data_IF_504540919549
#
_entry.id   IF_504540919549
#
_cell.length_a   1.000
_cell.length_b   1.000
_cell.length_c   1.000
_cell.angle_alpha   90.00
_cell.angle_beta   90.00
_cell.angle_gamma   90.00
#
_symmetry.space_group_name_H-M   'P 1'
#
loop_
_entity.id
_entity.type
_entity.pdbx_description
1 polymer ?
#
# COMPACT_ATOMS: atom_id res chain seq x y z
N UNK A 1 28.53 6.32 9.62
CA UNK A 1 27.57 6.57 10.83
C UNK A 1 26.43 6.36 11.15
N UNK A 2 25.20 5.14 10.78
CA UNK A 2 24.04 4.71 10.67
C UNK A 2 23.51 5.02 12.28
N UNK A 3 22.75 6.90 12.61
CA UNK A 3 21.84 6.29 13.54
C UNK A 3 20.59 5.73 13.33
N UNK A 4 20.91 4.52 13.79
CA UNK A 4 19.54 3.68 14.54
C UNK A 4 19.21 4.02 15.34
N UNK A 5 17.83 4.95 15.09
CA UNK A 5 16.89 5.57 15.81
C UNK A 5 16.06 4.04 16.50
N UNK A 6 16.18 3.80 17.25
CA UNK A 6 15.45 2.97 18.42
C UNK A 6 14.53 3.87 18.86
N UNK A 7 13.48 3.39 18.20
CA UNK A 7 12.36 3.93 18.19
C UNK A 7 11.47 3.12 20.04
N UNK A 8 11.48 3.68 20.52
CA UNK A 8 10.11 3.51 21.64
C UNK A 8 9.38 2.18 21.37
N UNK A 9 8.62 1.81 22.20
CA UNK A 9 7.81 0.02 22.26
C UNK A 9 6.33 0.81 21.46
N UNK A 10 6.20 1.98 22.02
CA UNK A 10 4.88 2.89 21.47
C UNK A 10 4.92 3.21 20.06
N UNK A 11 6.19 3.92 19.13
CA UNK A 11 6.50 4.33 18.25
C UNK A 11 6.45 3.10 17.35
N UNK A 12 6.75 1.77 18.01
CA UNK A 12 6.81 0.77 17.33
C UNK A 12 5.62 0.00 17.12
N UNK A 13 4.83 0.06 17.75
CA UNK A 13 3.33 -0.40 18.02
C UNK A 13 2.61 0.89 17.16
N UNK A 14 2.77 1.99 17.07
CA UNK A 14 2.20 3.10 15.92
C UNK A 14 2.31 2.56 14.84
N UNK A 15 3.49 2.12 14.79
CA UNK A 15 4.07 1.53 13.19
C UNK A 15 3.40 0.87 12.40
N UNK A 16 3.17 -0.69 13.48
CA UNK A 16 2.54 -1.79 12.91
C UNK A 16 1.02 -1.30 12.86
N UNK A 17 0.08 -0.72 13.67
CA UNK A 17 -1.01 -0.27 13.44
C UNK A 17 -1.43 0.35 12.10
N UNK A 18 -0.28 1.20 11.83
CA UNK A 18 -0.06 2.17 10.52
C UNK A 18 0.10 1.21 9.35
N UNK A 19 0.76 0.33 9.10
CA UNK A 19 0.92 -0.79 8.10
C UNK A 19 -0.45 -1.52 8.03
N UNK A 20 -0.78 -2.56 8.65
CA UNK A 20 -2.09 -3.34 9.20
C UNK A 20 -3.28 -2.39 8.65
N UNK A 21 -3.14 -1.21 9.09
CA UNK A 21 -4.05 -0.09 7.99
C UNK A 21 -3.89 0.09 6.65
N UNK A 22 -2.76 -0.16 6.46
CA UNK A 22 -2.57 0.52 4.82
C UNK A 22 -3.03 -1.05 4.20
N UNK A 23 -2.55 -2.18 4.96
CA UNK A 23 -3.02 -3.43 4.03
C UNK A 23 -4.56 -3.63 4.09
N UNK A 24 -5.25 -3.33 5.13
CA UNK A 24 -6.72 -3.20 4.50
C UNK A 24 -6.82 -2.34 3.97
N UNK A 25 -6.37 -1.08 3.64
CA UNK A 25 -7.00 -0.40 2.31
C UNK A 25 -6.43 -0.48 1.26
N UNK A 26 -5.59 -1.40 0.92
CA UNK A 26 -4.79 -1.83 -0.37
C UNK A 26 -6.12 -2.93 -0.65
N UNK A 27 -6.45 -3.65 0.13
CA UNK A 27 -7.23 -4.42 0.17
C UNK A 27 -8.83 -4.16 -0.62
N UNK A 28 -8.89 -2.94 -0.02
CA UNK A 28 -10.01 -2.38 -0.86
C UNK A 28 -10.22 -1.62 -1.64
N UNK A 29 -8.97 -1.07 -1.90
CA UNK A 29 -8.76 -0.32 -3.33
C UNK A 29 -8.62 -1.39 -4.35
N UNK A 30 -8.13 -2.60 -4.12
CA UNK A 30 -8.18 -3.85 -5.53
C UNK A 30 -9.75 -4.60 -5.26
N UNK A 31 -10.50 -4.80 -4.40
CA UNK A 31 -11.82 -4.80 -4.64
C UNK A 31 -12.86 -3.82 -5.40
N UNK A 32 -12.06 -2.54 -4.85
CA UNK A 32 -13.03 -1.31 -5.99
C UNK A 32 -12.10 -1.49 -7.31
N UNK A 33 -11.11 -1.84 -7.32
CA UNK A 33 -10.55 -1.57 -8.77
C UNK A 33 -11.06 -2.94 -9.60
N UNK A 34 -11.48 -3.96 -9.31
CA UNK A 34 -12.08 -4.95 -9.85
C UNK A 34 -13.32 -4.92 -10.26
N UNK A 35 -14.36 -4.18 -9.20
CA UNK A 35 -15.70 -3.63 -9.40
C UNK A 35 -16.14 -2.67 -10.33
N UNK A 36 -15.09 -1.92 -11.05
CA UNK A 36 -15.03 -1.37 -12.78
C UNK A 36 -15.28 -2.49 -13.58
N UNK A 37 -16.85 -2.76 -13.64
CA UNK A 37 -17.15 -4.00 -14.89
C UNK A 37 -16.97 -3.81 -15.86
N UNK A 38 -16.85 -2.37 -16.54
CA UNK A 38 -16.93 -1.71 -17.96
C UNK A 38 -15.43 -1.35 -18.21
N UNK A 39 -15.54 -2.21 -19.40
CA UNK A 39 -14.21 -1.54 -19.79
C UNK A 39 -13.70 -0.24 -19.89
N UNK A 40 -13.33 0.44 -19.52
CA UNK A 40 -13.04 2.31 -19.95
C UNK A 40 -12.76 2.16 -21.62
N UNK A 41 -13.91 3.45 -21.76
CA UNK A 41 -14.52 4.22 -22.72
C UNK A 41 -13.05 4.88 -24.09
N UNK A 42 -11.74 4.74 -22.97
CA UNK A 42 -10.92 5.37 -23.67
C UNK A 42 -9.71 4.77 -23.23
N UNK A 43 -8.23 4.58 -24.27
CA UNK A 43 -6.98 3.54 -24.09
C UNK A 43 -6.61 4.06 -22.80
N UNK A 44 -6.44 5.82 -23.13
CA UNK A 44 -5.40 5.83 -21.45
C UNK A 44 -6.01 5.85 -20.10
N UNK A 45 -7.24 5.46 -19.89
CA UNK A 45 -7.88 5.09 -18.85
C UNK A 45 -8.06 3.89 -18.75
N UNK A 46 -7.70 2.78 -19.83
CA UNK A 46 -7.58 1.45 -20.12
C UNK A 46 -5.57 1.18 -19.47
N UNK A 47 -5.03 2.03 -19.83
CA UNK A 47 -3.51 2.45 -19.25
C UNK A 47 -3.18 2.39 -17.85
N UNK A 48 -3.58 3.50 -17.14
CA UNK A 48 -4.21 3.74 -15.93
C UNK A 48 -4.61 2.85 -15.27
N UNK A 49 -5.80 2.07 -15.57
CA UNK A 49 -6.37 0.90 -14.97
C UNK A 49 -5.05 -0.35 -14.45
N UNK A 50 -4.43 -0.89 -15.95
CA UNK A 50 -3.49 -1.71 -15.84
C UNK A 50 -2.33 -1.23 -15.43
N UNK A 51 -1.89 -0.15 -15.38
CA UNK A 51 -1.09 0.20 -14.24
C UNK A 51 -1.10 0.23 -12.84
N UNK A 52 -2.02 0.98 -12.21
CA UNK A 52 -2.81 0.66 -10.76
C UNK A 52 -2.74 -0.94 -10.48
N UNK A 53 -2.73 -1.53 -11.07
CA UNK A 53 -3.49 -3.37 -11.13
C UNK A 53 -2.15 -3.64 -11.08
N UNK A 54 -0.91 -3.32 -11.84
CA UNK A 54 0.52 -3.60 -11.12
C UNK A 54 0.74 -2.88 -10.19
N UNK A 55 0.57 -1.79 -9.99
CA UNK A 55 1.17 -1.03 -8.79
C UNK A 55 0.44 -2.21 -7.47
N UNK A 56 -0.80 -2.50 -7.06
CA UNK A 56 -1.44 -3.33 -6.41
C UNK A 56 -0.56 -4.71 -6.30
N UNK A 57 -0.48 -5.33 -7.37
CA UNK A 57 0.08 -6.16 -7.32
C UNK A 57 2.08 -6.33 -6.99
N UNK A 58 2.32 -4.88 -7.40
CA UNK A 58 3.50 -4.92 -6.36
C UNK A 58 3.64 -4.99 -5.11
N UNK A 59 2.52 -3.93 -4.58
CA UNK A 59 2.61 -3.74 -3.36
C UNK A 59 2.89 -4.91 -2.49
N UNK A 60 1.72 -5.84 -3.11
CA UNK A 60 0.88 -7.28 -2.43
C UNK A 60 2.59 -7.89 -2.19
N UNK A 61 3.22 -8.00 -2.65
CA UNK A 61 4.56 -8.82 -2.53
C UNK A 61 5.38 -8.32 -1.49
N UNK A 62 5.55 -7.24 -1.32
CA UNK A 62 6.11 -6.71 -0.29
C UNK A 62 5.26 -7.00 1.21
N UNK A 63 4.22 -6.21 0.83
CA UNK A 63 3.21 -6.45 2.32
C UNK A 63 3.03 -7.94 3.02
N UNK A 64 3.08 -8.73 1.88
CA UNK A 64 2.68 -10.06 2.42
C UNK A 64 4.06 -10.89 3.01
N UNK A 65 5.45 -10.02 2.84
CA UNK A 65 6.03 -10.58 4.29
C UNK A 65 6.47 -9.79 5.56
N UNK A 66 6.13 -8.16 5.11
CA UNK A 66 6.02 -7.37 6.29
C UNK A 66 4.54 -7.90 7.43
N UNK A 67 3.45 -8.12 6.51
CA UNK A 67 2.25 -8.89 7.34
C UNK A 67 2.69 -9.89 8.16
N UNK A 68 3.31 -10.60 7.30
CA UNK A 68 4.05 -12.43 8.00
C UNK A 68 4.70 -11.68 9.31
N UNK A 69 5.51 -10.98 9.47
CA UNK A 69 6.40 -10.91 10.66
C UNK A 69 5.41 -10.10 11.81
N UNK A 70 4.74 -9.15 11.21
CA UNK A 70 4.01 -8.36 12.15
C UNK A 70 2.63 -9.36 13.03
N UNK A 71 2.46 -10.57 12.08
CA UNK A 71 1.13 -11.65 12.51
C UNK A 71 2.01 -12.82 13.85
N UNK A 72 3.25 -12.99 12.69
CA UNK A 72 3.97 -14.15 13.98
C UNK A 72 4.35 -13.47 15.19
N UNK A 73 4.58 -12.07 14.95
CA UNK A 73 5.29 -11.37 16.20
C UNK A 73 4.83 -10.28 16.83
N UNK A 74 3.90 -10.96 17.97
CA UNK A 74 2.77 -9.94 18.47
C UNK A 74 3.53 -8.55 18.98
N UNK A 75 4.76 -8.65 19.69
CA UNK A 75 5.56 -7.46 20.07
C UNK A 75 6.54 -7.43 20.14
N UNK A 76 7.53 -8.31 19.51
CA UNK A 76 9.28 -8.50 19.23
C UNK A 76 9.27 -8.32 17.92
N UNK A 77 9.70 -6.88 17.83
CA UNK A 77 9.89 -6.20 16.29
C UNK A 77 11.38 -5.49 15.89
N UNK A 78 12.11 -6.32 16.67
CA UNK A 78 13.94 -6.37 16.48
C UNK A 78 14.64 -7.24 15.03
N UNK A 79 13.40 -7.64 14.26
CA UNK A 79 13.87 -8.28 13.24
C UNK A 79 13.43 -7.71 11.89
N UNK A 80 12.13 -6.87 12.39
CA UNK A 80 11.66 -5.43 11.23
C UNK A 80 12.64 -4.19 10.83
N UNK A 81 13.10 -4.32 9.90
CA UNK A 81 13.91 -3.52 9.33
C UNK A 81 12.74 -1.82 9.28
N UNK A 82 13.63 -1.23 9.76
CA UNK A 82 12.87 0.62 9.80
C UNK A 82 12.58 0.70 8.71
N UNK A 83 13.61 0.50 7.74
CA UNK A 83 13.60 0.86 6.47
C UNK A 83 12.44 0.50 5.67
N UNK A 84 12.51 -0.85 5.76
CA UNK A 84 11.22 -1.72 5.02
C UNK A 84 10.40 -1.48 5.27
N UNK A 85 9.98 -1.26 6.00
CA UNK A 85 8.29 -0.56 6.94
C UNK A 85 8.05 0.84 6.37
N UNK A 86 9.48 1.87 6.28
CA UNK A 86 9.06 3.36 5.98
C UNK A 86 8.78 3.30 4.77
N UNK A 87 9.56 2.53 3.30
CA UNK A 87 9.35 2.12 2.21
C UNK A 87 8.21 1.36 1.80
N UNK A 88 7.44 0.93 2.32
CA UNK A 88 5.93 0.16 2.48
C UNK A 88 5.60 1.37 2.95
N UNK A 89 5.45 2.11 3.71
CA UNK A 89 4.81 3.31 4.11
C UNK A 89 4.61 4.21 2.95
N UNK A 90 6.07 4.40 2.40
CA UNK A 90 6.20 5.59 1.13
C UNK A 90 4.97 4.67 -0.39
N UNK A 91 5.08 3.16 -0.23
CA UNK A 91 4.76 3.06 -1.47
C UNK A 91 3.39 3.15 -1.41
N UNK A 92 2.60 2.82 -0.03
CA UNK A 92 1.14 2.76 0.02
C UNK A 92 0.79 4.08 -0.30
N UNK A 93 1.29 5.32 0.06
CA UNK A 93 0.95 6.95 -0.25
C UNK A 93 1.24 6.57 -1.89
N UNK A 94 1.99 5.92 -1.70
CA UNK A 94 2.01 6.87 -3.70
C UNK A 94 0.82 6.00 -4.33
N UNK A 95 0.48 4.77 -4.07
CA UNK A 95 -0.41 3.99 -4.61
C UNK A 95 -2.02 4.47 -4.26
N UNK A 96 -1.91 5.12 -3.28
CA UNK A 96 -2.72 6.11 -2.82
C UNK A 96 -3.24 7.30 -3.87
N UNK A 97 -1.83 7.84 -3.53
CA UNK A 97 -2.08 9.12 -5.07
C UNK A 97 -2.63 9.03 -6.35
N UNK A 98 -1.86 7.83 -6.58
CA UNK A 98 -2.00 7.76 -8.08
C UNK A 98 -3.71 6.57 -8.07
N UNK A 99 -4.25 5.99 -7.09
CA UNK A 99 -5.33 5.56 -7.00
C UNK A 99 -7.01 6.83 -7.14
N UNK A 100 -5.99 8.13 -6.22
CA UNK A 100 -6.72 9.38 -6.45
C UNK A 100 -7.29 9.86 -7.72
N UNK A 101 -5.77 9.77 -8.37
CA UNK A 101 -5.63 10.61 -9.58
C UNK A 101 -6.74 9.99 -10.51
N UNK A 102 -6.61 8.28 -10.64
CA UNK A 102 -7.55 8.25 -11.48
C UNK A 102 -9.28 7.81 -11.30
N UNK A 103 -8.97 7.94 -10.25
CA UNK A 103 -11.05 8.19 -9.87
C UNK A 103 -11.35 10.04 -10.25
N UNK A 104 -10.40 10.85 -10.01
CA UNK A 104 -10.64 11.94 -10.59
C UNK A 104 -10.36 11.95 -12.08
N UNK A 105 -10.06 11.01 -12.80
CA UNK A 105 -10.40 11.33 -14.49
C UNK A 105 -11.41 10.51 -15.11
N UNK A 106 -11.61 9.52 -14.34
CA UNK A 106 -13.13 8.71 -14.07
C UNK A 106 -14.63 9.73 -14.00
N UNK A 107 -14.14 10.68 -13.18
CA UNK A 107 -15.32 11.86 -12.76
C UNK A 107 -15.36 12.62 -14.43
N UNK A 108 -14.17 13.03 -15.19
CA UNK A 108 -14.42 13.58 -16.29
C UNK A 108 -15.00 13.34 -17.46
N UNK A 109 -15.99 13.93 -17.84
CA UNK A 109 -16.52 13.42 -19.16
C UNK A 109 -15.47 13.23 -20.07
N UNK A 110 -16.16 12.60 -21.46
CA UNK A 110 -15.77 11.94 -22.11
C UNK A 110 -15.56 12.81 -23.44
#
# INVERSE_FOLDING_TARGET
MSHLTHYSTKEQQALVMRVERNHRMVQRLNEKLKSYTHEPKCPKRFEKFYELNKSIQNFKKYDARIMSIIRQRHLDFSDLDQSEVENHIRRFKKLESDFASYLLELDKPL
#
